data_IF_182051519828
#
_entry.id   IF_182051519828
#
_cell.length_a   1.000
_cell.length_b   1.000
_cell.length_c   1.000
_cell.angle_alpha   90.00
_cell.angle_beta   90.00
_cell.angle_gamma   90.00
#
_symmetry.space_group_name_H-M   'P 1'
#
loop_
_entity.id
_entity.type
_entity.pdbx_description
1 polymer ?
#
# COMPACT_ATOMS: atom_id res chain seq x y z
N UNK A 1 2.15 -23.03 -4.42
CA UNK A 1 0.90 -22.52 -4.75
C UNK A 1 0.26 -21.26 -3.45
N UNK A 2 -0.24 -22.16 -2.90
CA UNK A 2 -0.55 -21.20 -1.67
C UNK A 2 -0.18 -19.93 -1.16
N UNK A 3 1.09 -20.75 -0.53
CA UNK A 3 2.43 -19.99 0.33
C UNK A 3 2.80 -18.62 -0.56
N UNK A 4 2.84 -18.53 -1.97
CA UNK A 4 2.88 -17.68 -3.14
C UNK A 4 2.35 -17.13 -3.34
N UNK A 5 0.92 -17.10 -3.47
CA UNK A 5 -0.41 -16.31 -3.28
C UNK A 5 -0.32 -15.21 -2.18
N UNK A 6 -0.34 -16.15 -1.03
CA UNK A 6 -0.24 -15.08 0.27
C UNK A 6 0.57 -14.24 0.59
N UNK A 7 1.90 -14.48 -0.08
CA UNK A 7 3.15 -13.81 -0.17
C UNK A 7 2.89 -12.74 -1.21
N UNK A 8 2.17 -13.07 -2.20
CA UNK A 8 1.71 -11.45 -3.63
C UNK A 8 0.78 -10.71 -2.51
N UNK A 9 -0.18 -11.35 -2.22
CA UNK A 9 -0.96 -10.47 -1.26
C UNK A 9 -0.92 -9.85 -0.43
N UNK A 10 0.50 -10.28 0.18
CA UNK A 10 1.30 -9.46 1.56
C UNK A 10 2.46 -7.82 0.69
N UNK A 11 2.75 -8.35 -0.32
CA UNK A 11 3.44 -7.61 -1.13
C UNK A 11 2.31 -6.25 -1.92
N UNK A 12 1.30 -6.76 -2.14
CA UNK A 12 -0.12 -5.52 -2.55
C UNK A 12 -0.40 -4.91 -1.65
N UNK A 13 -0.48 -5.50 -0.81
CA UNK A 13 -1.19 -4.76 0.61
C UNK A 13 0.12 -3.61 1.49
N UNK A 14 1.24 -4.11 1.60
CA UNK A 14 2.44 -3.33 1.75
C UNK A 14 2.80 -1.69 0.93
N UNK A 15 2.76 -2.37 -0.91
CA UNK A 15 2.77 -1.57 -1.46
C UNK A 15 1.88 -0.15 -1.74
N UNK A 16 0.60 -0.67 -1.17
CA UNK A 16 -1.27 -0.02 -0.95
C UNK A 16 -0.40 0.97 0.34
N UNK A 17 -0.32 0.31 1.63
CA UNK A 17 0.48 1.10 2.75
C UNK A 17 1.27 2.19 2.32
N UNK A 18 2.52 1.48 1.77
CA UNK A 18 3.74 2.45 1.31
C UNK A 18 3.12 3.95 0.61
N UNK A 19 2.37 3.34 -0.48
CA UNK A 19 1.65 4.67 -1.43
C UNK A 19 1.18 5.50 -0.72
N UNK A 20 0.22 5.56 0.43
CA UNK A 20 -1.04 6.67 0.81
C UNK A 20 0.32 6.92 1.89
N UNK A 21 1.32 6.36 2.37
CA UNK A 21 2.16 7.17 3.22
C UNK A 21 3.02 8.24 2.45
N UNK A 22 3.66 7.97 1.32
CA UNK A 22 4.23 8.93 0.32
C UNK A 22 3.43 10.10 -0.13
N UNK A 23 1.69 9.69 -0.35
CA UNK A 23 0.64 11.11 -0.54
C UNK A 23 1.09 11.64 0.72
N UNK A 24 0.88 11.17 2.06
CA UNK A 24 0.66 12.10 3.62
C UNK A 24 2.13 12.72 3.34
N UNK A 25 2.79 11.96 3.10
CA UNK A 25 4.59 12.78 3.06
C UNK A 25 4.27 14.10 2.19
N UNK A 26 3.86 13.78 0.74
CA UNK A 26 3.78 15.01 -0.27
C UNK A 26 3.23 15.93 0.62
N UNK A 27 2.05 15.64 1.12
CA UNK A 27 0.67 16.85 1.43
C UNK A 27 1.34 17.73 2.61
N UNK A 28 2.10 16.69 3.50
CA UNK A 28 3.10 17.41 4.62
C UNK A 28 4.54 18.66 3.79
N UNK A 29 4.47 18.47 2.53
CA UNK A 29 5.30 19.36 2.04
C UNK A 29 4.64 19.99 1.05
N UNK A 30 3.55 20.51 1.06
CA UNK A 30 2.73 21.11 0.39
C UNK A 30 2.92 20.79 -0.60
N UNK A 31 2.90 19.78 -1.28
CA UNK A 31 2.91 18.84 -2.64
C UNK A 31 1.41 18.48 -3.18
N UNK A 32 1.11 18.44 -4.33
CA UNK A 32 0.12 18.08 -5.14
C UNK A 32 0.55 16.50 -5.13
N UNK A 33 -0.17 15.39 -5.43
CA UNK A 33 0.07 14.00 -5.67
C UNK A 33 0.55 14.11 -7.30
N UNK A 34 0.09 14.66 -7.96
CA UNK A 34 0.92 15.05 -9.46
C UNK A 34 2.28 15.84 -9.24
N UNK A 35 2.59 16.77 -8.73
CA UNK A 35 3.45 17.33 -8.20
C UNK A 35 4.45 16.45 -7.84
N UNK A 36 4.20 15.37 -6.63
CA UNK A 36 4.98 14.65 -6.09
C UNK A 36 5.51 13.27 -7.16
N UNK A 37 4.28 12.92 -7.99
CA UNK A 37 4.55 12.06 -9.07
C UNK A 37 5.63 12.62 -9.78
N UNK A 38 5.53 13.54 -10.81
CA UNK A 38 6.44 14.04 -11.19
C UNK A 38 8.27 14.20 -10.74
N UNK A 39 8.60 14.89 -9.29
CA UNK A 39 9.52 14.46 -8.70
C UNK A 39 10.43 12.99 -8.48
N UNK A 40 9.05 12.70 -8.16
CA UNK A 40 9.88 10.85 -7.88
C UNK A 40 9.89 10.13 -9.44
N UNK A 41 9.31 10.24 -10.68
CA UNK A 41 9.99 10.49 -11.86
C UNK A 41 11.22 10.58 -12.35
N UNK A 42 11.41 11.68 -12.14
CA UNK A 42 12.70 12.70 -12.32
C UNK A 42 14.05 11.73 -11.37
N UNK A 43 13.30 11.01 -10.42
CA UNK A 43 14.47 10.78 -9.40
C UNK A 43 14.84 9.31 -9.33
N UNK A 44 14.15 8.88 -10.34
CA UNK A 44 14.16 7.09 -10.96
C UNK A 44 12.88 6.31 -10.28
N UNK A 45 12.09 6.87 -9.31
CA UNK A 45 11.06 6.20 -8.79
C UNK A 45 9.62 6.33 -9.35
N UNK A 46 9.84 5.35 -10.76
CA UNK A 46 8.63 5.19 -11.40
C UNK A 46 7.61 4.28 -11.28
N UNK A 47 7.98 3.50 -10.13
CA UNK A 47 6.62 2.47 -9.69
C UNK A 47 5.81 3.81 -8.60
N UNK A 48 6.74 4.15 -8.07
CA UNK A 48 5.84 4.87 -6.62
C UNK A 48 5.34 6.30 -7.35
N UNK A 49 5.72 7.00 -8.39
CA UNK A 49 5.33 7.81 -9.28
C UNK A 49 4.09 7.71 -9.87
N UNK A 50 3.90 6.31 -10.51
CA UNK A 50 2.71 6.02 -11.12
C UNK A 50 1.54 5.47 -9.91
N UNK A 51 2.11 4.68 -8.68
CA UNK A 51 1.13 4.55 -7.66
C UNK A 51 0.21 5.46 -6.90
N UNK A 52 1.18 6.71 -6.97
CA UNK A 52 0.75 8.04 -6.05
C UNK A 52 -0.49 8.39 -6.53
N UNK A 53 -0.77 8.22 -7.91
CA UNK A 53 -1.65 9.13 -8.55
C UNK A 53 -2.82 8.47 -9.02
N UNK A 54 -2.99 6.74 -7.96
CA UNK A 54 -4.50 5.86 -8.28
C UNK A 54 -4.87 5.67 -6.84
N UNK A 55 -5.98 6.56 -6.16
CA UNK A 55 -6.56 6.66 -4.60
C UNK A 55 -6.45 5.44 -4.60
N UNK A 56 -5.70 5.48 -2.86
CA UNK A 56 -5.37 4.30 -2.23
C UNK A 56 -6.43 3.31 -2.02
N UNK A 57 -6.57 2.08 -2.52
CA UNK A 57 -6.98 0.83 -2.14
C UNK A 57 -7.34 0.35 -0.76
N UNK A 58 -6.86 1.63 0.22
CA UNK A 58 -6.24 0.83 2.03
C UNK A 58 -7.73 0.95 1.98
N UNK A 59 -8.10 -0.32 1.85
CA UNK A 59 -9.63 -1.05 3.28
C UNK A 59 -8.01 -0.54 4.89
N UNK A 60 -8.26 0.19 5.55
CA UNK A 60 -8.67 0.70 6.60
C UNK A 60 -7.92 -0.99 7.67
N UNK A 61 -6.65 -0.64 8.09
CA UNK A 61 -5.77 -2.11 8.78
C UNK A 61 -6.87 -2.68 9.67
N UNK A 62 -8.26 -2.59 9.73
CA UNK A 62 -9.19 -3.20 10.71
C UNK A 62 -9.61 -5.17 9.93
N UNK A 63 -9.60 -5.71 8.86
CA UNK A 63 -9.20 -6.68 8.76
C UNK A 63 -8.30 -7.79 8.76
N UNK A 64 -6.91 -7.33 9.22
CA UNK A 64 -5.89 -7.89 9.44
C UNK A 64 -5.93 -8.84 10.78
N UNK A 65 -7.05 -7.88 12.20
CA UNK A 65 -7.10 -9.16 12.88
C UNK A 65 -8.01 -10.26 13.35
N UNK A 66 -8.87 -10.19 12.03
CA UNK A 66 -9.99 -11.22 12.19
C UNK A 66 -9.49 -12.86 11.08
N UNK A 67 -8.69 -12.93 10.28
CA UNK A 67 -8.01 -14.13 9.88
C UNK A 67 -7.36 -14.85 9.94
N UNK A 68 -6.70 -14.66 11.64
CA UNK A 68 -5.47 -15.39 12.22
C UNK A 68 -5.72 -16.00 13.16
N UNK A 69 -7.25 -16.23 13.75
CA UNK A 69 -7.67 -16.68 15.05
C UNK A 69 -8.87 -17.20 14.81
N UNK A 70 -9.55 -18.41 13.92
CA UNK A 70 -10.81 -19.00 14.44
C UNK A 70 -10.47 -20.41 13.63
N UNK A 71 -9.47 -21.46 13.58
CA UNK A 71 -9.05 -22.98 13.73
C UNK A 71 -8.77 -23.76 15.18
N UNK A 72 -9.20 -23.43 15.95
CA UNK A 72 -8.76 -24.31 17.14
C UNK A 72 -10.06 -24.30 18.59
N UNK A 73 -10.46 -25.48 18.10
CA UNK A 73 -11.30 -25.94 19.35
C UNK A 73 -13.03 -26.17 19.09
N UNK A 74 -13.10 -26.82 18.47
CA UNK A 74 -14.25 -28.03 19.77
C UNK A 74 -14.34 -28.98 19.16
N UNK A 75 -13.74 -30.58 19.45
CA UNK A 75 -14.34 -31.84 19.24
C UNK A 75 -15.93 -32.10 20.06
#
# INVERSE_FOLDING_TARGET
MAKEMDFLRGVDKLHAFYTENVRMLAHAYDLSDEQASMLLDRMGFHNVARSILLPGRVDPIGDLARDTGKDDDAG
#
